data_IF_829114399896
#
_entry.id   IF_829114399896
#
_cell.length_a   1.000
_cell.length_b   1.000
_cell.length_c   1.000
_cell.angle_alpha   90.00
_cell.angle_beta   90.00
_cell.angle_gamma   90.00
#
_symmetry.space_group_name_H-M   'P 1'
#
loop_
_entity.id
_entity.type
_entity.pdbx_description
1 polymer ?
#
# COMPACT_ATOMS: atom_id res chain seq x y z
N UNK A 1 -17.09 -3.30 -22.12
CA UNK A 1 -16.08 -2.72 -22.13
C UNK A 1 -16.03 -1.21 -21.03
N UNK A 2 -16.74 -1.63 -19.75
CA UNK A 2 -17.37 -0.70 -18.50
C UNK A 2 -16.72 -1.01 -17.22
N UNK A 3 -16.40 -2.39 -17.49
CA UNK A 3 -15.73 -3.11 -16.17
C UNK A 3 -14.75 -2.64 -15.13
N UNK A 4 -13.55 -1.74 -15.84
CA UNK A 4 -12.56 -1.41 -15.30
C UNK A 4 -12.75 0.06 -14.70
N UNK A 5 -13.37 0.61 -15.10
CA UNK A 5 -13.52 2.36 -14.74
C UNK A 5 -14.36 1.64 -13.31
N UNK A 6 -15.30 0.92 -13.24
CA UNK A 6 -16.09 1.00 -12.02
C UNK A 6 -15.50 0.13 -10.78
N UNK A 7 -14.53 -0.67 -11.06
CA UNK A 7 -13.88 -1.41 -10.29
C UNK A 7 -12.35 -0.69 -9.89
N UNK A 8 -12.01 0.80 -10.59
CA UNK A 8 -10.99 1.68 -10.20
C UNK A 8 -11.81 2.87 -9.25
N UNK A 9 -13.04 2.90 -9.60
CA UNK A 9 -13.79 4.28 -8.30
C UNK A 9 -14.12 3.37 -7.31
N UNK A 10 -14.56 1.98 -7.42
CA UNK A 10 -14.83 1.55 -5.89
C UNK A 10 -13.78 1.21 -4.88
N UNK A 11 -12.84 1.14 -5.55
CA UNK A 11 -11.36 1.15 -4.91
C UNK A 11 -11.13 2.18 -4.01
N UNK A 12 -11.23 3.50 -4.94
CA UNK A 12 -11.08 4.46 -4.09
C UNK A 12 -12.26 5.13 -3.21
N UNK A 13 -13.73 4.91 -2.95
CA UNK A 13 -14.60 4.88 -2.60
C UNK A 13 -14.31 3.85 -1.24
N UNK A 14 -13.71 2.64 -1.46
CA UNK A 14 -13.35 2.39 -0.42
C UNK A 14 -11.52 2.16 0.61
N UNK A 15 -11.12 3.21 0.01
CA UNK A 15 -9.97 3.33 0.79
C UNK A 15 -9.87 4.20 1.85
N UNK A 16 -10.54 5.20 1.93
CA UNK A 16 -10.70 6.21 3.13
C UNK A 16 -10.71 5.21 4.65
N UNK A 17 -11.86 4.44 4.02
CA UNK A 17 -12.21 3.24 5.50
C UNK A 17 -11.03 1.96 5.67
N UNK A 18 -10.76 1.40 4.26
CA UNK A 18 -9.00 0.60 4.70
C UNK A 18 -8.23 1.39 5.56
N UNK A 19 -7.96 2.02 4.78
CA UNK A 19 -6.68 3.35 5.44
C UNK A 19 -6.84 3.33 7.02
N UNK A 20 -7.93 4.10 7.15
CA UNK A 20 -8.33 4.70 8.70
C UNK A 20 -8.32 2.71 9.37
N UNK A 21 -8.82 1.80 8.66
CA UNK A 21 -8.87 0.48 9.49
C UNK A 21 -7.47 0.05 9.20
N UNK A 22 -6.89 0.17 9.08
CA UNK A 22 -5.18 -0.41 8.79
C UNK A 22 -4.65 0.80 9.93
N UNK A 23 -4.80 1.73 9.96
CA UNK A 23 -4.17 2.81 10.85
C UNK A 23 -4.70 2.83 12.13
N UNK A 24 -5.97 2.38 12.58
CA UNK A 24 -6.52 2.58 13.74
C UNK A 24 -6.54 0.97 14.34
N UNK A 25 -6.51 0.06 13.79
CA UNK A 25 -6.92 -1.28 14.13
C UNK A 25 -5.63 -2.37 13.16
N UNK A 26 -4.84 -2.36 13.19
CA UNK A 26 -4.32 -2.80 12.10
C UNK A 26 -4.42 -4.95 12.35
N UNK A 27 -4.22 -4.76 13.89
CA UNK A 27 -4.42 -6.41 14.22
C UNK A 27 -5.78 -6.80 13.60
N UNK A 28 -7.03 -6.33 13.94
CA UNK A 28 -8.46 -7.06 13.52
C UNK A 28 -8.26 -6.74 11.80
N UNK A 29 -7.76 -5.80 11.01
CA UNK A 29 -7.71 -5.05 9.50
C UNK A 29 -6.68 -6.49 8.90
N UNK A 30 -5.63 -7.04 10.11
CA UNK A 30 -5.02 -7.93 8.90
C UNK A 30 -5.31 -9.76 9.21
N UNK A 31 -5.93 -9.85 10.09
CA UNK A 31 -6.38 -10.74 11.03
C UNK A 31 -8.22 -11.29 9.95
N UNK A 32 -8.26 -10.59 9.76
CA UNK A 32 -9.63 -10.44 8.84
C UNK A 32 -9.28 -10.41 7.29
N UNK A 33 -8.03 -9.78 6.45
CA UNK A 33 -7.93 -9.84 5.54
C UNK A 33 -8.26 -11.18 4.70
N UNK A 34 -9.00 -10.99 3.81
CA UNK A 34 -8.48 -12.60 2.78
C UNK A 34 -7.28 -13.03 2.31
N UNK A 35 -7.22 -13.83 2.01
CA UNK A 35 -5.61 -14.63 1.80
C UNK A 35 -5.65 -14.66 0.09
N UNK A 36 -6.83 -14.54 -0.47
CA UNK A 36 -7.36 -14.93 -2.02
C UNK A 36 -8.35 -14.18 -2.33
N UNK A 37 -7.79 -13.77 -3.95
CA UNK A 37 -9.44 -13.04 -4.54
C UNK A 37 -8.56 -11.44 -5.43
N UNK A 38 -7.35 -12.06 -5.88
CA UNK A 38 -6.76 -11.16 -6.82
C UNK A 38 -5.75 -10.18 -6.25
N UNK A 39 -4.50 -9.18 -7.13
CA UNK A 39 -3.65 -8.46 -6.71
C UNK A 39 -4.44 -7.06 -6.97
N UNK A 40 -5.45 -7.27 -7.44
CA UNK A 40 -5.90 -5.44 -8.09
C UNK A 40 -6.54 -4.53 -7.19
N UNK A 41 -7.30 -5.29 -5.43
CA UNK A 41 -7.24 -4.47 -4.70
C UNK A 41 -6.22 -4.08 -3.52
N UNK A 42 -5.57 -5.00 -3.26
CA UNK A 42 -4.08 -4.45 -2.54
C UNK A 42 -3.49 -3.29 -3.99
N UNK A 43 -3.35 -3.45 -5.13
CA UNK A 43 -2.24 -3.03 -5.97
C UNK A 43 -2.99 -1.06 -5.76
N UNK A 44 -4.84 -1.12 -6.07
CA UNK A 44 -4.91 -0.04 -5.62
C UNK A 44 -5.09 0.92 -4.70
N UNK A 45 -5.31 0.17 -3.47
CA UNK A 45 -4.20 1.04 -1.80
C UNK A 45 -3.57 1.49 -2.34
N UNK A 46 -2.30 0.27 -2.53
CA UNK A 46 -1.01 1.07 -2.53
C UNK A 46 -0.69 2.28 -3.82
N UNK A 47 -1.45 2.16 -4.67
CA UNK A 47 -1.68 3.24 -5.82
C UNK A 47 -1.86 4.42 -5.17
N UNK A 48 -3.09 4.77 -4.37
CA UNK A 48 -3.79 6.04 -3.77
C UNK A 48 -2.70 6.28 -2.51
N UNK A 49 -1.72 5.36 -2.21
CA UNK A 49 -0.91 5.70 -1.02
C UNK A 49 0.44 6.15 -1.32
N UNK A 50 0.54 5.81 -2.46
CA UNK A 50 1.97 5.79 -3.35
C UNK A 50 1.69 7.82 -4.42
N UNK A 51 0.55 7.52 -4.29
CA UNK A 51 0.17 9.04 -5.47
C UNK A 51 0.06 10.30 -4.01
N UNK A 52 -0.36 9.94 -3.02
CA UNK A 52 -1.10 10.69 -1.87
C UNK A 52 0.57 11.32 -1.13
N UNK A 53 1.81 10.08 -1.25
CA UNK A 53 2.59 10.56 -0.41
C UNK A 53 3.23 11.06 -1.57
N UNK A 54 3.62 11.13 -2.81
CA UNK A 54 4.00 11.71 -4.00
C UNK A 54 3.86 13.18 -3.57
N UNK A 55 2.34 13.56 -4.26
CA UNK A 55 1.82 14.40 -4.04
C UNK A 55 1.87 15.50 -3.17
N UNK A 56 2.53 15.05 -1.97
CA UNK A 56 2.83 15.61 -0.72
C UNK A 56 4.42 16.41 -0.67
N UNK A 57 5.22 15.53 -1.44
CA UNK A 57 6.44 15.79 -1.14
C UNK A 57 6.87 16.55 -3.05
N UNK A 58 5.60 16.54 -3.49
CA UNK A 58 5.43 17.85 -4.98
C UNK A 58 5.32 18.81 -4.28
N UNK A 59 4.42 19.16 -3.44
CA UNK A 59 3.77 20.10 -2.72
C UNK A 59 5.01 21.16 -2.20
N UNK A 60 5.65 20.23 -1.08
CA UNK A 60 7.31 20.25 -0.55
C UNK A 60 8.35 21.15 -1.66
N UNK A 61 8.32 21.26 -2.99
CA UNK A 61 9.09 21.83 -3.90
C UNK A 61 10.00 20.73 -4.66
N UNK A 62 9.82 19.42 -4.61
CA UNK A 62 10.59 18.10 -5.06
C UNK A 62 10.40 17.79 -6.62
N UNK A 63 9.80 18.82 -6.76
CA UNK A 63 9.09 18.46 -8.50
C UNK A 63 8.83 16.92 -9.07
N UNK A 64 8.15 17.42 -10.55
CA UNK A 64 7.32 15.82 -10.99
C UNK A 64 9.01 14.92 -10.73
N UNK A 65 9.65 15.02 -11.32
CA UNK A 65 10.45 13.95 -11.52
C UNK A 65 10.84 13.26 -9.80
N UNK A 66 10.61 13.68 -8.93
CA UNK A 66 10.78 13.26 -7.61
C UNK A 66 9.00 12.62 -7.36
N UNK A 67 7.96 12.96 -7.61
CA UNK A 67 6.45 12.16 -7.68
C UNK A 67 6.85 11.23 -8.33
N UNK A 68 7.35 11.24 -9.64
CA UNK A 68 7.35 9.84 -10.30
C UNK A 68 8.17 8.98 -9.80
N UNK A 69 9.53 9.36 -9.14
CA UNK A 69 10.58 8.48 -8.57
C UNK A 69 9.81 7.81 -7.42
N UNK A 70 8.84 8.61 -6.36
CA UNK A 70 8.35 7.96 -5.55
C UNK A 70 7.13 7.50 -5.68
N UNK A 71 6.78 7.40 -6.46
CA UNK A 71 5.38 6.36 -7.27
C UNK A 71 5.79 4.82 -7.50
N UNK A 72 6.94 5.10 -8.28
CA UNK A 72 7.56 3.83 -9.44
C UNK A 72 8.40 3.20 -7.64
N UNK A 73 8.92 3.84 -7.04
CA UNK A 73 9.96 3.02 -6.17
C UNK A 73 8.76 2.16 -5.04
N UNK A 74 8.24 2.53 -4.69
CA UNK A 74 6.67 2.59 -3.86
C UNK A 74 6.34 1.13 -4.36
N UNK A 75 6.08 1.30 -5.60
CA UNK A 75 4.98 -0.07 -6.42
C UNK A 75 5.86 -0.88 -6.76
N UNK A 76 7.67 -0.35 -6.95
CA UNK A 76 8.45 -1.77 -7.20
C UNK A 76 8.83 -2.33 -6.08
N UNK A 77 9.28 -1.19 -5.08
CA UNK A 77 9.58 -1.48 -3.73
C UNK A 77 8.65 -2.82 -3.32
N UNK A 78 7.33 -2.59 -3.32
CA UNK A 78 6.25 -3.71 -2.25
C UNK A 78 6.04 -4.85 -3.39
N UNK A 79 6.33 -5.15 -4.75
CA UNK A 79 6.51 -6.11 -5.59
C UNK A 79 7.84 -7.25 -5.14
N UNK A 80 9.06 -6.22 -4.71
CA UNK A 80 10.44 -7.10 -4.43
C UNK A 80 10.02 -6.91 -3.08
N UNK A 81 10.03 -6.30 -1.88
CA UNK A 81 9.50 -7.06 -0.45
C UNK A 81 8.48 -8.20 -0.67
N UNK A 82 7.69 -8.11 -1.03
CA UNK A 82 6.45 -9.42 -0.94
C UNK A 82 7.15 -10.54 -1.71
N UNK A 83 8.48 -10.29 -2.62
CA UNK A 83 9.05 -11.61 -2.93
C UNK A 83 9.67 -12.15 -2.07
N UNK A 84 10.28 -10.67 -1.43
CA UNK A 84 11.23 -11.44 -0.45
C UNK A 84 10.39 -11.94 0.79
N UNK A 85 9.49 -11.10 1.18
CA UNK A 85 8.70 -11.73 2.46
C UNK A 85 8.18 -12.86 1.88
N UNK A 86 8.02 -13.40 0.78
CA UNK A 86 7.04 -14.89 1.28
C UNK A 86 8.41 -15.89 1.03
N UNK A 87 9.63 -15.53 0.44
CA UNK A 87 10.52 -16.84 0.62
C UNK A 87 11.06 -16.78 1.61
N UNK A 88 10.95 -15.74 2.46
CA UNK A 88 11.10 -15.55 3.67
C UNK A 88 10.66 -16.07 4.98
N UNK A 89 9.41 -15.97 4.86
CA UNK A 89 8.29 -16.49 5.63
C UNK A 89 8.48 -18.22 5.35
N UNK A 90 8.64 -18.61 3.99
CA UNK A 90 8.51 -20.18 3.96
C UNK A 90 9.70 -21.32 3.85
N UNK A 91 10.77 -20.19 4.05
CA UNK A 91 12.31 -20.44 4.16
C UNK A 91 12.67 -21.02 5.33
N UNK A 92 12.63 -19.82 6.78
CA UNK A 92 13.00 -19.20 7.23
C UNK A 92 12.23 -19.66 8.81
N UNK A 93 10.50 -19.44 8.57
CA UNK A 93 9.29 -19.38 9.55
C UNK A 93 8.46 -20.79 9.12
N UNK A 94 8.84 -21.36 8.22
CA UNK A 94 8.10 -22.64 7.53
C UNK A 94 6.47 -21.93 7.38
N UNK A 95 6.30 -20.53 6.72
CA UNK A 95 5.11 -20.54 6.49
C UNK A 95 4.64 -20.93 5.01
N UNK A 96 3.63 -21.08 5.35
CA UNK A 96 2.83 -21.78 3.88
C UNK A 96 2.37 -20.90 3.12
N UNK A 97 1.71 -19.14 3.41
CA UNK A 97 1.15 -18.86 2.91
C UNK A 97 1.88 -18.31 0.87
N UNK A 98 1.17 -18.11 0.21
CA UNK A 98 2.07 -17.34 -1.21
C UNK A 98 1.87 -16.01 -1.47
N UNK A 99 2.74 -15.71 -2.41
CA UNK A 99 2.97 -14.25 -2.70
C UNK A 99 1.75 -12.99 -2.81
N UNK A 100 0.62 -13.57 -3.21
CA UNK A 100 -0.79 -12.94 -3.42
C UNK A 100 -0.94 -12.73 -1.29
N UNK A 101 -1.34 -13.42 -0.25
CA UNK A 101 -1.22 -12.75 1.05
C UNK A 101 -0.71 -11.82 1.18
N UNK A 102 0.54 -12.29 0.76
CA UNK A 102 2.44 -11.97 1.08
C UNK A 102 2.34 -10.03 0.54
N UNK A 103 1.65 -9.83 -0.40
CA UNK A 103 1.69 -8.91 -1.39
C UNK A 103 0.56 -8.05 -0.80
N UNK A 104 -1.20 -8.51 -0.21
CA UNK A 104 -1.19 -7.53 0.61
C UNK A 104 -0.81 -7.14 1.88
N UNK A 105 -0.46 -8.40 2.14
CA UNK A 105 0.10 -7.74 3.73
C UNK A 105 1.12 -6.61 3.26
N UNK A 106 1.85 -6.54 2.31
CA UNK A 106 3.12 -4.82 2.17
C UNK A 106 2.24 -3.87 1.34
N UNK A 107 1.17 -4.23 0.49
CA UNK A 107 0.43 -3.44 0.14
C UNK A 107 -0.15 -2.85 1.42
N UNK A 108 -0.90 -3.18 1.97
CA UNK A 108 -1.46 -2.87 3.06
C UNK A 108 -0.96 -1.41 4.24
N UNK A 109 0.31 -2.27 4.73
CA UNK A 109 1.04 -1.84 5.46
C UNK A 109 1.77 -0.70 4.68
N UNK A 110 1.94 -0.25 3.75
CA UNK A 110 2.42 1.15 3.22
C UNK A 110 1.54 2.56 3.83
N UNK A 111 0.34 1.78 4.26
CA UNK A 111 -0.77 3.38 4.59
C UNK A 111 0.16 4.34 5.48
N UNK A 112 0.66 3.97 6.64
CA UNK A 112 1.50 5.33 7.29
C UNK A 112 2.11 6.38 5.98
N UNK A 113 2.54 5.73 5.00
CA UNK A 113 3.26 6.37 3.97
C UNK A 113 2.46 7.82 3.38
N UNK A 114 0.80 7.63 3.30
CA UNK A 114 -0.13 9.04 3.34
C UNK A 114 0.32 9.77 4.50
N UNK A 115 1.01 9.57 5.24
CA UNK A 115 1.68 10.75 6.32
C UNK A 115 2.86 11.20 6.16
N UNK A 116 3.77 10.51 5.33
CA UNK A 116 5.49 10.61 5.79
C UNK A 116 6.15 11.54 4.71
N UNK A 117 5.09 12.39 4.30
CA UNK A 117 5.29 14.02 3.82
C UNK A 117 5.18 15.10 5.30
N UNK A 118 4.25 14.85 5.92
CA UNK A 118 4.00 15.47 6.73
C UNK A 118 5.62 15.95 7.66
N UNK A 119 5.98 17.59 7.68
CA UNK A 119 7.01 17.79 8.83
C UNK A 119 6.71 17.35 10.54
N UNK A 120 7.18 16.61 11.07
CA UNK A 120 7.13 16.12 12.56
C UNK A 120 7.30 17.26 13.36
N UNK A 121 6.98 18.69 12.65
CA UNK A 121 7.19 19.74 13.78
C UNK A 121 6.14 20.69 14.43
N UNK A 122 5.20 19.86 14.94
CA UNK A 122 3.87 20.41 15.53
C UNK A 122 3.91 19.85 16.62
N UNK A 123 5.17 20.16 17.79
CA UNK A 123 4.78 20.50 19.23
C UNK A 123 6.82 21.00 20.10
N UNK A 124 6.68 22.27 19.94
CA UNK A 124 7.50 22.67 20.88
C UNK A 124 6.89 24.15 20.85
#
# INVERSE_FOLDING_TARGET
MATREFEGAAALEGFPNAWKRVMTDPRAFFAEMPEVGGLQPPLAFLGVTAVINAAGHLVLGWGLGGFLRIVLWQVLGAFVSAGLFVLIAQHLFGGRAGFEPTFRVVAYAAAPMVLAWLPFRLAT
#
